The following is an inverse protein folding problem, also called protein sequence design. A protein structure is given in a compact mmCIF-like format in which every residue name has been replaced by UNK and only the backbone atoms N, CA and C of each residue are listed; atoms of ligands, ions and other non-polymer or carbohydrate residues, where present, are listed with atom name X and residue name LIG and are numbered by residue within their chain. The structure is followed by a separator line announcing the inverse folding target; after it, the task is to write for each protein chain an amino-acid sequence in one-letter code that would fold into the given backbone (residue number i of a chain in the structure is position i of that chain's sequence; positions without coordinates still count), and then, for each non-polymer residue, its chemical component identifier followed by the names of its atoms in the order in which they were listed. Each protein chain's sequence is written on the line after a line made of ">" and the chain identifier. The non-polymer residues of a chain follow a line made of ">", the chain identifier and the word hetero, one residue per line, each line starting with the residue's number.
data_IF_062890243184
#
_entry.id   IF_062890243184
#
_cell.length_a   1.000
_cell.length_b   1.000
_cell.length_c   1.000
_cell.angle_alpha   90.00
_cell.angle_beta   90.00
_cell.angle_gamma   90.00
#
_symmetry.space_group_name_H-M   'P 1'
#
loop_
_entity.id
_entity.type
_entity.pdbx_description
1 polymer ?
#
# COMPACT_ATOMS: atom_id res chain seq x y z
N UNK A 1 -40.71 -15.72 25.47
CA UNK A 1 -40.33 -14.68 25.04
C UNK A 1 -38.60 -15.25 24.80
N UNK A 2 -38.99 -16.25 23.80
CA UNK A 2 -37.56 -17.18 24.00
C UNK A 2 -36.26 -16.86 23.20
N UNK A 3 -35.69 -15.99 23.59
CA UNK A 3 -34.66 -15.72 23.24
C UNK A 3 -33.58 -16.97 22.20
N UNK A 4 -34.07 -16.77 21.13
CA UNK A 4 -33.33 -17.36 20.42
C UNK A 4 -31.94 -17.25 20.25
N UNK A 5 -30.94 -18.07 20.31
CA UNK A 5 -29.36 -17.62 20.39
C UNK A 5 -29.47 -18.27 18.95
N UNK A 6 -29.12 -17.26 17.79
CA UNK A 6 -29.03 -17.27 16.55
C UNK A 6 -27.87 -17.61 16.49
N UNK A 7 -26.96 -19.44 16.71
CA UNK A 7 -26.08 -20.07 16.33
C UNK A 7 -25.17 -19.33 14.64
N UNK A 8 -23.98 -19.14 14.71
CA UNK A 8 -23.45 -18.70 13.89
C UNK A 8 -23.29 -20.43 12.61
N UNK A 9 -23.27 -19.25 11.64
CA UNK A 9 -23.27 -20.46 10.80
C UNK A 9 -22.33 -21.53 10.44
N UNK A 10 -21.91 -22.20 10.39
CA UNK A 10 -21.30 -23.73 10.51
C UNK A 10 -19.90 -23.10 9.68
N UNK A 11 -20.19 -23.08 8.18
CA UNK A 11 -19.44 -22.11 7.19
C UNK A 11 -18.74 -21.33 7.39
N UNK A 12 -18.59 -20.67 8.68
CA UNK A 12 -17.50 -20.14 9.42
C UNK A 12 -16.73 -20.48 10.33
N UNK A 13 -16.56 -21.75 10.13
CA UNK A 13 -15.78 -21.96 11.15
C UNK A 13 -14.47 -21.73 10.02
N UNK A 14 -13.38 -20.91 10.43
CA UNK A 14 -11.96 -20.37 10.47
C UNK A 14 -11.13 -21.25 10.02
N UNK A 15 -11.26 -21.05 8.34
CA UNK A 15 -10.40 -22.09 7.60
C UNK A 15 -9.16 -21.14 7.21
N UNK A 16 -8.60 -20.58 8.13
CA UNK A 16 -7.51 -19.95 8.29
C UNK A 16 -6.42 -20.55 9.88
N UNK A 17 -6.27 -21.38 9.23
CA UNK A 17 -5.28 -22.53 10.00
C UNK A 17 -4.26 -21.87 9.62
N UNK A 18 -3.89 -20.66 10.10
CA UNK A 18 -2.46 -20.36 9.49
C UNK A 18 -1.44 -20.93 10.42
N UNK A 19 0.02 -21.95 9.89
CA UNK A 19 0.65 -22.48 10.58
C UNK A 19 0.86 -21.13 11.88
N UNK A 20 1.32 -21.83 12.86
CA UNK A 20 2.06 -20.89 13.75
C UNK A 20 3.12 -19.98 13.16
N UNK A 21 3.78 -20.85 12.36
CA UNK A 21 5.19 -20.04 12.15
C UNK A 21 4.86 -18.79 11.15
N UNK A 22 3.85 -18.92 10.73
CA UNK A 22 3.29 -17.98 9.29
C UNK A 22 2.43 -16.64 10.50
N UNK A 23 1.86 -17.22 11.02
CA UNK A 23 0.91 -16.60 12.05
C UNK A 23 1.95 -15.07 12.65
N UNK A 24 2.90 -15.69 13.18
CA UNK A 24 3.80 -14.98 14.04
C UNK A 24 4.40 -14.23 13.00
N UNK A 25 4.77 -14.25 11.41
CA UNK A 25 4.94 -13.50 10.77
C UNK A 25 4.47 -12.34 10.35
N UNK A 26 3.03 -12.45 10.56
CA UNK A 26 2.13 -11.48 10.04
C UNK A 26 2.09 -10.12 11.44
N UNK A 27 2.55 -10.67 12.78
CA UNK A 27 2.12 -9.91 13.91
C UNK A 27 3.54 -8.85 14.17
N UNK A 28 4.41 -9.65 12.90
CA UNK A 28 5.74 -8.75 13.61
C UNK A 28 6.07 -7.36 13.24
N UNK A 29 6.64 -6.48 13.58
CA UNK A 29 6.62 -5.18 13.42
C UNK A 29 7.54 -4.64 12.37
N UNK A 30 7.16 -4.54 11.41
CA UNK A 30 8.05 -3.80 10.32
C UNK A 30 9.51 -3.21 10.80
N UNK A 31 10.48 -3.57 9.71
CA UNK A 31 11.90 -2.97 9.98
C UNK A 31 12.35 -1.73 9.20
N UNK A 32 13.21 -0.87 9.52
CA UNK A 32 13.74 0.11 8.52
C UNK A 32 14.35 -0.63 7.04
N UNK A 33 15.16 -1.44 6.95
CA UNK A 33 15.51 -2.23 5.89
C UNK A 33 14.22 -2.67 4.83
N UNK A 34 13.09 -3.57 5.65
CA UNK A 34 12.47 -4.05 5.23
C UNK A 34 11.54 -2.82 4.02
N UNK A 35 11.01 -1.62 5.00
CA UNK A 35 10.52 -0.32 4.12
C UNK A 35 11.58 0.33 3.19
N UNK A 36 13.30 0.53 3.35
CA UNK A 36 13.87 0.76 2.50
C UNK A 36 13.99 -0.17 1.16
N UNK A 37 13.77 -1.45 1.39
CA UNK A 37 13.77 -2.55 0.38
C UNK A 37 12.51 -2.16 -0.53
N UNK A 38 11.60 -1.57 0.33
CA UNK A 38 10.16 -1.72 -0.84
C UNK A 38 10.04 -0.31 -1.16
N UNK A 39 10.86 0.83 -0.82
CA UNK A 39 10.90 2.21 -1.49
C UNK A 39 11.95 1.99 -2.40
N UNK A 40 12.71 1.49 -2.43
CA UNK A 40 13.75 1.04 -3.35
C UNK A 40 13.39 0.00 -4.47
N UNK A 41 12.46 -0.67 -4.21
CA UNK A 41 11.48 -1.51 -5.38
C UNK A 41 10.84 -0.82 -6.30
N UNK A 42 10.36 0.48 -6.04
CA UNK A 42 9.72 1.64 -6.63
C UNK A 42 9.94 1.39 -8.46
N UNK A 43 9.46 1.44 -9.67
CA UNK A 43 9.71 1.43 -10.34
C UNK A 43 9.67 3.00 -10.78
N UNK A 44 11.00 3.01 -11.69
CA UNK A 44 12.02 4.65 -11.82
C UNK A 44 10.28 5.41 -12.59
N UNK A 45 9.84 4.61 -13.51
CA UNK A 45 8.70 5.68 -14.35
C UNK A 45 7.47 4.84 -14.04
N UNK A 46 6.67 4.82 -13.47
CA UNK A 46 5.27 4.65 -13.60
C UNK A 46 4.29 5.08 -14.13
N UNK A 47 4.56 6.12 -14.76
CA UNK A 47 3.92 6.95 -15.38
C UNK A 47 4.75 8.10 -16.69
N UNK A 48 4.40 8.43 -17.50
CA UNK A 48 5.17 8.89 -18.97
C UNK A 48 4.76 10.32 -18.74
N UNK A 49 3.89 10.90 -17.98
CA UNK A 49 3.62 12.57 -18.15
C UNK A 49 3.29 13.17 -17.05
N UNK A 50 3.50 13.06 -15.71
CA UNK A 50 3.81 14.05 -14.64
C UNK A 50 4.16 13.34 -13.60
N UNK A 51 4.47 12.27 -13.04
CA UNK A 51 4.55 11.71 -11.39
C UNK A 51 6.53 10.74 -11.68
N UNK A 52 7.28 11.15 -12.84
CA UNK A 52 8.22 10.56 -13.03
C UNK A 52 9.33 10.53 -11.63
N UNK A 53 8.88 11.41 -10.53
CA UNK A 53 10.11 11.35 -9.55
C UNK A 53 9.92 10.66 -8.46
N UNK A 54 8.86 9.48 -8.16
CA UNK A 54 8.71 9.07 -6.89
C UNK A 54 9.75 7.67 -6.67
N UNK A 55 10.44 7.25 -7.28
CA UNK A 55 11.52 6.07 -7.37
C UNK A 55 12.61 6.80 -7.66
N UNK A 56 13.18 7.87 -8.09
CA UNK A 56 14.42 8.36 -8.58
C UNK A 56 14.42 9.29 -7.26
N UNK A 57 13.76 9.61 -6.78
CA UNK A 57 13.47 10.81 -5.77
C UNK A 57 14.26 10.14 -4.36
N UNK A 58 13.15 9.46 -3.65
CA UNK A 58 13.87 8.50 -2.77
C UNK A 58 15.15 7.25 -2.70
N UNK A 59 15.78 7.26 -4.03
CA UNK A 59 17.11 6.49 -4.34
C UNK A 59 18.04 7.32 -4.00
N UNK A 60 17.72 9.17 -5.17
CA UNK A 60 18.66 9.68 -4.84
C UNK A 60 18.55 10.57 -3.73
N UNK A 61 17.35 10.60 -2.59
CA UNK A 61 18.20 11.72 -1.47
C UNK A 61 17.48 10.71 -0.48
N UNK A 62 17.63 9.46 -0.06
CA UNK A 62 17.55 8.75 0.74
C UNK A 62 18.27 9.35 1.86
N UNK A 63 19.18 9.80 1.91
CA UNK A 63 20.29 10.35 3.09
C UNK A 63 19.59 11.25 3.38
N UNK A 64 18.80 11.84 2.98
CA UNK A 64 18.05 13.58 3.39
C UNK A 64 16.80 12.81 4.36
N UNK A 65 15.99 11.89 3.19
CA UNK A 65 14.56 11.85 3.41
C UNK A 65 14.46 10.75 4.25
N UNK A 66 15.44 9.74 3.88
CA UNK A 66 15.16 8.33 4.56
C UNK A 66 14.49 8.08 6.13
N UNK A 67 15.05 8.64 6.76
CA UNK A 67 15.15 8.81 8.11
C UNK A 67 13.48 9.17 8.46
N UNK A 68 13.27 10.06 7.89
CA UNK A 68 11.43 10.56 8.51
C UNK A 68 10.49 9.85 7.48
N UNK A 69 10.80 9.10 6.46
CA UNK A 69 10.24 8.18 5.59
C UNK A 69 9.72 7.12 6.02
N UNK A 70 10.82 6.47 6.81
CA UNK A 70 10.72 5.00 7.38
C UNK A 70 9.60 5.58 8.95
N UNK A 71 10.40 6.61 9.54
CA UNK A 71 9.46 7.09 10.82
C UNK A 71 8.16 7.05 10.34
N UNK A 72 7.99 7.46 9.88
CA UNK A 72 6.20 7.63 9.24
C UNK A 72 6.00 6.69 8.84
N UNK A 73 6.46 6.02 8.15
CA UNK A 73 5.91 4.46 7.88
C UNK A 73 5.25 3.56 9.04
N UNK A 74 6.65 3.42 9.81
CA UNK A 74 6.57 2.43 11.04
C UNK A 74 5.48 3.36 11.76
N UNK A 75 5.30 4.79 12.21
CA UNK A 75 4.09 5.20 12.81
C UNK A 75 3.11 4.89 12.47
N UNK A 76 2.63 4.60 11.04
CA UNK A 76 1.73 4.37 10.55
C UNK A 76 1.12 3.14 10.76
N UNK A 77 1.87 2.47 10.74
CA UNK A 77 1.44 1.27 11.08
C UNK A 77 1.26 0.64 12.67
N UNK A 78 2.00 1.15 13.73
CA UNK A 78 1.95 1.31 14.65
C UNK A 78 0.65 1.59 15.29
N UNK A 79 0.33 2.97 14.64
CA UNK A 79 -0.95 3.76 15.14
C UNK A 79 -2.27 3.52 14.75
N UNK A 80 -2.25 2.58 13.44
CA UNK A 80 -2.91 2.93 11.98
C UNK A 80 -4.29 3.91 11.90
N UNK A 81 -3.49 4.93 11.79
CA UNK A 81 -3.55 6.15 11.49
C UNK A 81 -2.73 6.93 10.43
N UNK A 82 -3.61 6.91 9.49
CA UNK A 82 -3.21 7.33 8.28
C UNK A 82 -4.05 9.28 8.10
N UNK A 83 -2.53 9.95 7.39
CA UNK A 83 -2.76 11.57 7.26
C UNK A 83 -3.92 11.81 6.53
N UNK A 84 -5.09 12.50 6.99
CA UNK A 84 -6.29 12.65 5.78
C UNK A 84 -5.65 13.18 4.05
N UNK A 85 -4.68 14.37 4.59
CA UNK A 85 -3.63 14.68 3.27
C UNK A 85 -3.78 13.73 2.18
N UNK A 86 -3.29 12.68 2.67
CA UNK A 86 -2.75 11.15 1.56
C UNK A 86 -3.99 10.97 0.87
N UNK A 87 -5.24 10.88 1.15
CA UNK A 87 -6.37 10.23 0.25
C UNK A 87 -6.68 10.70 -1.04
N UNK A 88 -5.72 11.46 -1.78
CA UNK A 88 -6.24 12.07 -2.91
C UNK A 88 -5.40 11.41 -3.96
N UNK A 89 -6.56 9.98 -4.32
CA UNK A 89 -6.37 9.28 -5.47
C UNK A 89 -6.84 10.08 -6.53
N UNK A 90 -5.75 10.19 -7.12
CA UNK A 90 -5.83 11.11 -9.18
C UNK A 90 -6.20 10.10 -10.15
N UNK A 91 -7.56 10.07 -10.36
CA UNK A 91 -8.21 9.25 -11.56
C UNK A 91 -7.48 10.03 -12.51
N UNK A 92 -7.20 9.43 -13.82
CA UNK A 92 -6.60 9.75 -15.03
C UNK A 92 -7.26 8.64 -16.25
N UNK A 93 -7.79 9.34 -17.18
CA UNK A 93 -8.24 8.59 -17.73
C UNK A 93 -7.10 8.28 -19.07
N UNK A 94 -6.42 7.08 -19.15
CA UNK A 94 -5.49 6.80 -20.18
C UNK A 94 -6.44 6.07 -21.62
N UNK A 95 -5.85 6.52 -22.96
CA UNK A 95 -6.59 6.14 -23.45
C UNK A 95 -6.26 4.87 -24.26
N UNK A 96 -7.07 4.19 -24.60
CA UNK A 96 -6.55 2.30 -24.79
C UNK A 96 -6.15 2.08 -26.21
N UNK A 97 -6.22 3.11 -27.52
CA UNK A 97 -5.33 3.36 -28.14
C UNK A 97 -4.64 4.71 -28.63
N UNK A 98 -3.29 4.82 -29.11
CA UNK A 98 -3.08 5.94 -29.81
C UNK A 98 -3.76 6.94 -30.34
N UNK A 99 -3.44 8.08 -30.31
CA UNK A 99 -3.99 9.35 -31.07
C UNK A 99 -5.90 8.98 -31.58
N UNK A 100 -6.45 8.76 -30.12
CA UNK A 100 -8.04 8.73 -30.09
C UNK A 100 -8.69 10.35 -30.68
N UNK A 101 -7.42 11.69 -30.41
CA UNK A 101 -7.93 12.91 -30.80
C UNK A 101 -7.87 13.26 -32.43
N UNK A 102 -7.39 12.15 -32.49
CA UNK A 102 -7.03 12.23 -34.43
C UNK A 102 -8.67 11.48 -34.93
N UNK A 103 -9.09 10.33 -34.33
CA UNK A 103 -9.68 10.00 -34.69
C UNK A 103 -11.70 10.63 -34.86
N UNK A 104 -11.32 11.82 -34.53
CA UNK A 104 -12.91 12.46 -34.54
C UNK A 104 -12.70 13.26 -35.83
N UNK A 105 -12.93 12.42 -36.76
CA UNK A 105 -13.22 13.04 -38.31
C UNK A 105 -14.45 12.39 -38.68
#
# INVERSE_FOLDING_TARGET
>A
MEEETQELPEDLELRATLHLGVGLDLIKPFTRKEVQKIVFSFAINKTPEKDELIGNFFKGYWVIVGKEVVKTILTIFESRIITPSWEKARVTLAPKVANVDQALI
#
